data_IF_284445244675
#
_entry.id   IF_284445244675
#
_cell.length_a   1.000
_cell.length_b   1.000
_cell.length_c   1.000
_cell.angle_alpha   90.00
_cell.angle_beta   90.00
_cell.angle_gamma   90.00
#
_symmetry.space_group_name_H-M   'P 1'
#
loop_
_entity.id
_entity.type
_entity.pdbx_description
1 polymer ?
#
# COMPACT_ATOMS: atom_id res chain seq x y z
N UNK A 1 17.59 -1.97 2.09
CA UNK A 1 16.59 -3.08 2.36
C UNK A 1 16.10 -2.43 4.16
N UNK A 2 15.51 -1.10 3.85
CA UNK A 2 15.19 -0.73 5.08
C UNK A 2 13.61 0.25 4.15
N UNK A 3 12.67 0.26 2.97
CA UNK A 3 12.29 0.91 2.84
C UNK A 3 10.60 -0.13 2.29
N UNK A 4 11.11 -1.46 2.64
CA UNK A 4 9.65 -2.54 1.99
C UNK A 4 9.20 -2.36 3.41
N UNK A 5 9.18 -2.17 4.38
CA UNK A 5 8.56 -2.55 5.95
C UNK A 5 8.23 -0.72 6.22
N UNK A 6 8.32 -0.10 5.72
CA UNK A 6 8.28 1.57 5.82
C UNK A 6 6.58 1.49 4.98
N UNK A 7 7.16 0.53 3.70
CA UNK A 7 5.58 0.48 2.86
C UNK A 7 4.33 -0.52 3.36
N UNK A 8 4.89 -1.57 3.84
CA UNK A 8 4.09 -2.10 4.01
C UNK A 8 3.37 -1.63 5.76
N UNK A 9 3.84 -1.14 6.28
CA UNK A 9 2.86 -0.48 7.28
C UNK A 9 2.31 0.66 6.86
N UNK A 10 2.29 1.70 5.88
CA UNK A 10 2.11 2.49 5.10
C UNK A 10 0.63 2.29 4.68
N UNK A 11 0.75 0.90 4.37
CA UNK A 11 -0.34 0.14 3.76
C UNK A 11 -1.34 -0.15 4.45
N UNK A 12 -0.66 -0.69 5.40
CA UNK A 12 -1.64 -1.44 6.46
C UNK A 12 -2.31 -0.52 7.54
N UNK A 13 -1.86 0.72 7.38
CA UNK A 13 -2.17 2.04 8.49
C UNK A 13 -3.31 2.52 7.51
N UNK A 14 -3.30 2.05 6.00
CA UNK A 14 -4.47 2.77 4.74
C UNK A 14 -5.43 1.96 4.99
N UNK A 15 -5.26 0.57 4.57
CA UNK A 15 -6.39 -0.60 5.21
C UNK A 15 -7.11 -0.35 6.76
N UNK A 16 -6.53 0.00 7.52
CA UNK A 16 -6.95 -0.06 9.10
C UNK A 16 -8.06 1.42 9.10
N UNK A 17 -7.34 2.53 8.61
CA UNK A 17 -7.58 3.60 8.90
C UNK A 17 -8.92 4.07 7.99
N UNK A 18 -9.25 3.64 6.94
CA UNK A 18 -10.19 3.63 5.98
C UNK A 18 -10.52 5.03 5.32
N UNK A 19 -9.11 6.03 5.76
CA UNK A 19 -8.87 7.32 4.56
C UNK A 19 -8.64 6.82 3.57
N UNK A 20 -8.84 8.34 2.62
CA UNK A 20 -7.81 8.53 2.02
C UNK A 20 -6.77 8.14 1.71
N UNK A 21 -6.26 7.88 0.54
CA UNK A 21 -4.94 8.07 0.02
C UNK A 21 -4.09 9.24 0.57
N UNK A 22 -4.77 10.43 0.44
CA UNK A 22 -4.11 11.70 0.68
C UNK A 22 -3.72 12.01 2.16
N UNK A 23 -4.95 11.79 2.57
CA UNK A 23 -4.45 11.75 4.55
C UNK A 23 -3.46 10.92 4.60
N UNK A 24 -3.62 9.39 4.10
CA UNK A 24 -2.86 8.47 4.87
C UNK A 24 -1.28 8.87 4.17
N UNK A 25 -1.25 9.60 3.49
CA UNK A 25 0.03 10.07 2.64
C UNK A 25 0.68 11.03 3.75
N UNK A 26 -0.19 12.13 3.47
CA UNK A 26 -0.23 13.15 4.29
C UNK A 26 0.34 13.09 5.56
N UNK A 27 -0.17 12.09 6.26
CA UNK A 27 0.26 11.78 7.65
C UNK A 27 1.18 11.27 7.55
N UNK A 28 1.98 10.38 6.71
CA UNK A 28 2.96 9.42 6.99
C UNK A 28 4.47 10.24 6.21
N UNK A 29 3.86 11.09 5.95
CA UNK A 29 4.85 12.63 5.10
C UNK A 29 5.03 11.84 3.63
N UNK A 30 4.49 10.77 2.93
CA UNK A 30 4.98 10.39 1.85
C UNK A 30 3.82 10.39 0.96
N UNK A 31 4.38 10.52 -0.48
CA UNK A 31 4.02 10.87 -1.66
C UNK A 31 2.57 9.65 -2.09
N UNK A 32 1.14 9.98 -2.32
CA UNK A 32 -0.18 9.50 -3.03
C UNK A 32 0.50 8.87 -3.79
N UNK A 33 1.18 9.27 -4.99
CA UNK A 33 1.48 8.39 -6.09
C UNK A 33 2.27 7.26 -5.78
N UNK A 34 3.21 7.29 -4.77
CA UNK A 34 4.02 6.13 -4.12
C UNK A 34 3.15 4.97 -3.21
N UNK A 35 2.52 5.94 -2.64
CA UNK A 35 1.21 4.85 -1.80
C UNK A 35 0.41 4.05 -3.07
N UNK A 36 -0.19 4.42 -4.05
CA UNK A 36 -1.02 4.15 -4.51
C UNK A 36 -0.35 3.10 -5.30
N UNK A 37 0.92 2.98 -5.91
CA UNK A 37 1.96 2.24 -6.27
C UNK A 37 1.86 0.84 -5.31
N UNK A 38 2.29 1.37 -4.01
CA UNK A 38 2.61 -0.10 -3.62
C UNK A 38 0.80 -1.07 -2.50
N UNK A 39 -0.28 0.07 -2.77
CA UNK A 39 -1.04 -0.88 -2.67
C UNK A 39 -1.65 -1.43 -3.73
N UNK A 40 -1.13 -1.31 -5.06
CA UNK A 40 -1.19 -1.70 -6.45
C UNK A 40 -0.68 -3.01 -6.67
N UNK A 41 0.90 -2.64 -5.86
CA UNK A 41 1.83 -4.15 -5.75
C UNK A 41 1.37 -4.67 -4.75
N UNK A 42 1.05 -4.69 -3.51
CA UNK A 42 0.93 -5.39 -2.71
C UNK A 42 -0.96 -6.07 -2.89
N UNK A 43 -1.90 -5.59 -3.38
CA UNK A 43 -2.85 -6.16 -4.05
C UNK A 43 -2.40 -7.02 -5.42
N UNK A 44 -1.72 -7.14 -6.38
CA UNK A 44 -0.75 -8.25 -6.73
C UNK A 44 -0.20 -9.31 -6.33
N UNK A 45 0.26 -8.83 -5.52
CA UNK A 45 1.02 -10.08 -4.77
C UNK A 45 -0.06 -11.41 -3.81
N UNK A 46 -0.87 -10.12 -3.12
CA UNK A 46 -2.18 -11.23 -2.63
C UNK A 46 -3.18 -11.50 -3.80
N UNK A 47 -3.30 -10.96 -4.50
CA UNK A 47 -4.31 -11.76 -6.08
C UNK A 47 -2.75 -12.49 -6.35
N UNK A 48 -2.50 -13.65 -5.80
CA UNK A 48 -1.64 -14.86 -6.25
C UNK A 48 -2.78 -14.96 -7.73
N UNK A 49 -2.09 -15.11 -8.64
CA UNK A 49 -2.85 -16.11 -9.88
C UNK A 49 -3.55 -17.12 -9.85
N UNK A 50 -4.68 -17.55 -9.04
CA UNK A 50 -5.86 -18.47 -9.65
C UNK A 50 -5.22 -18.72 -11.13
N UNK A 51 -4.85 -19.55 -11.44
CA UNK A 51 -4.61 -20.09 -12.63
C UNK A 51 -5.49 -21.18 -12.71
N UNK A 52 -7.09 -20.68 -12.96
CA UNK A 52 -8.18 -21.98 -13.29
C UNK A 52 -7.71 -22.27 -14.54
N UNK A 53 -7.01 -23.05 -15.18
CA UNK A 53 -6.09 -23.80 -16.33
C UNK A 53 -6.77 -25.34 -16.33
#
# INVERSE_FOLDING_TARGET
MKDEALRERIVDEYLTSGQSYREVADRCGVDYRSLHRWVKEYRRRMRKPHKIS
#
